data_IF_258423352110
#
_entry.id   IF_258423352110
#
_cell.length_a   1.000
_cell.length_b   1.000
_cell.length_c   1.000
_cell.angle_alpha   90.00
_cell.angle_beta   90.00
_cell.angle_gamma   90.00
#
_symmetry.space_group_name_H-M   'P 1'
#
loop_
_entity.id
_entity.type
_entity.pdbx_description
1 polymer ?
#
# COMPACT_ATOMS: atom_id res chain seq x y z
N UNK A 1 18.62 -14.43 -23.29
CA UNK A 1 17.84 -13.55 -22.02
C UNK A 1 16.76 -14.63 -21.83
N UNK A 2 15.57 -14.66 -21.09
CA UNK A 2 14.51 -15.49 -20.87
C UNK A 2 13.53 -14.50 -20.47
N UNK A 3 12.07 -14.76 -21.57
CA UNK A 3 11.20 -13.70 -21.84
C UNK A 3 10.01 -14.28 -20.52
N UNK A 4 10.42 -13.54 -19.55
CA UNK A 4 9.00 -13.52 -18.48
C UNK A 4 8.04 -13.12 -18.09
N UNK A 5 7.66 -12.93 -19.87
CA UNK A 5 6.15 -12.17 -19.99
C UNK A 5 5.00 -13.60 -19.87
N UNK A 6 4.82 -14.48 -20.26
CA UNK A 6 4.34 -15.93 -20.40
C UNK A 6 4.14 -16.32 -18.81
N UNK A 7 5.13 -16.10 -18.12
CA UNK A 7 4.95 -16.63 -16.76
C UNK A 7 4.46 -15.75 -15.84
N UNK A 8 4.87 -14.75 -16.14
CA UNK A 8 3.37 -13.67 -15.61
C UNK A 8 1.90 -13.26 -15.58
N UNK A 9 2.06 -13.64 -17.27
CA UNK A 9 0.63 -13.96 -17.56
C UNK A 9 -0.03 -14.97 -16.75
N UNK A 10 0.29 -16.19 -16.84
CA UNK A 10 -0.40 -17.42 -16.33
C UNK A 10 -0.33 -17.23 -14.95
N UNK A 11 0.75 -16.69 -14.16
CA UNK A 11 0.52 -16.14 -12.54
C UNK A 11 -0.80 -15.33 -12.54
N UNK A 12 -0.95 -14.38 -13.70
CA UNK A 12 -1.68 -13.56 -13.07
C UNK A 12 -3.69 -14.09 -13.26
N UNK A 13 -3.71 -15.40 -14.46
CA UNK A 13 -4.70 -16.03 -14.34
C UNK A 13 -4.58 -16.83 -13.50
N UNK A 14 -3.97 -16.68 -12.83
CA UNK A 14 -4.16 -18.03 -11.19
C UNK A 14 -5.12 -17.52 -10.79
N UNK A 15 -4.04 -15.86 -10.52
CA UNK A 15 -4.73 -15.62 -8.87
C UNK A 15 -6.03 -14.63 -9.58
N UNK A 16 -6.84 -14.36 -10.97
CA UNK A 16 -7.51 -13.99 -11.19
C UNK A 16 -8.87 -15.13 -10.52
N UNK A 17 -8.65 -16.32 -10.89
CA UNK A 17 -9.36 -17.49 -10.58
C UNK A 17 -9.89 -17.67 -8.70
N UNK A 18 -8.87 -16.66 -8.21
CA UNK A 18 -9.37 -16.82 -6.61
C UNK A 18 -9.76 -16.20 -5.94
N UNK A 19 -10.64 -16.17 -5.11
CA UNK A 19 -10.71 -14.97 -4.29
C UNK A 19 -9.72 -14.20 -3.54
N UNK A 20 -9.21 -13.14 -4.01
CA UNK A 20 -8.48 -12.66 -2.80
C UNK A 20 -9.26 -12.51 -1.55
N UNK A 21 -8.65 -12.33 -0.52
CA UNK A 21 -9.21 -11.46 0.80
C UNK A 21 -9.06 -9.93 0.58
N UNK A 22 -10.05 -9.51 1.82
CA UNK A 22 -10.41 -8.05 1.76
C UNK A 22 -10.54 -7.23 0.41
N UNK A 23 -11.19 -7.66 -0.56
CA UNK A 23 -11.95 -7.40 -1.41
C UNK A 23 -10.64 -6.56 -2.45
N UNK A 24 -9.58 -7.18 -2.61
CA UNK A 24 -8.78 -7.19 -3.40
C UNK A 24 -9.15 -7.63 -4.68
N UNK A 25 -8.56 -6.85 -6.35
CA UNK A 25 -8.80 -7.59 -7.30
C UNK A 25 -7.55 -7.50 -8.16
N UNK A 26 -7.12 -8.39 -9.22
CA UNK A 26 -6.32 -8.77 -10.07
C UNK A 26 -6.64 -7.95 -11.47
N UNK A 27 -5.91 -6.66 -11.75
CA UNK A 27 -5.87 -5.79 -13.19
C UNK A 27 -4.69 -6.04 -13.85
N UNK A 28 -4.85 -6.24 -15.07
CA UNK A 28 -4.10 -5.94 -16.35
C UNK A 28 -3.56 -4.15 -16.16
N UNK A 29 -2.17 -3.95 -16.16
CA UNK A 29 -1.94 -2.14 -16.12
C UNK A 29 -1.78 -2.39 -17.82
N UNK A 30 -1.44 -0.99 -18.00
CA UNK A 30 -1.51 -1.11 -19.84
C UNK A 30 0.24 -1.47 -20.12
N UNK A 31 1.00 -1.73 -18.90
CA UNK A 31 2.43 -2.33 -19.13
C UNK A 31 2.51 -3.92 -18.72
N UNK A 32 3.88 -4.40 -18.81
CA UNK A 32 4.32 -5.93 -18.56
C UNK A 32 3.76 -6.04 -16.66
N UNK A 33 3.50 -5.13 -16.17
CA UNK A 33 2.84 -5.34 -14.62
C UNK A 33 1.35 -5.89 -14.32
N UNK A 34 1.42 -6.51 -13.15
CA UNK A 34 0.26 -6.87 -12.70
C UNK A 34 0.15 -5.91 -11.75
N UNK A 35 -1.55 -5.52 -11.42
CA UNK A 35 -1.94 -4.99 -10.56
C UNK A 35 -2.73 -5.51 -9.47
N UNK A 36 -2.34 -5.00 -8.37
CA UNK A 36 -3.65 -5.58 -7.24
C UNK A 36 -4.18 -4.04 -6.57
N UNK A 37 -5.61 -4.04 -7.04
CA UNK A 37 -6.63 -2.93 -6.73
C UNK A 37 -7.03 -3.73 -5.36
N UNK A 38 -7.40 -2.27 -4.32
CA UNK A 38 -8.13 -2.83 -3.07
C UNK A 38 -9.67 -2.05 -3.50
N UNK A 39 -10.95 -2.76 -3.22
CA UNK A 39 -11.83 -1.97 -3.98
C UNK A 39 -12.77 -1.56 -2.59
N UNK A 40 -12.18 -2.22 -1.41
CA UNK A 40 -12.84 -1.40 0.15
C UNK A 40 -12.86 -0.57 0.19
N UNK A 41 -13.73 0.91 -0.03
CA UNK A 41 -13.20 2.08 1.00
C UNK A 41 -13.37 1.81 2.48
N UNK A 42 -13.82 0.63 2.86
CA UNK A 42 -13.51 0.11 4.03
C UNK A 42 -12.40 -0.05 4.56
N UNK A 43 -11.89 -0.59 3.51
CA UNK A 43 -9.99 -0.67 4.12
C UNK A 43 -8.90 0.18 4.77
N UNK A 44 -8.20 0.17 5.75
CA UNK A 44 -7.75 1.64 5.84
C UNK A 44 -6.16 1.20 5.14
N UNK A 45 -6.48 0.68 3.64
CA UNK A 45 -5.24 0.71 2.34
C UNK A 45 -6.08 0.89 1.40
N UNK A 46 -7.33 1.51 1.39
CA UNK A 46 -8.28 1.46 0.04
C UNK A 46 -7.33 2.49 -1.19
N UNK A 47 -6.54 3.04 -0.77
CA UNK A 47 -5.51 3.88 -1.81
C UNK A 47 -4.35 3.46 -2.19
N UNK A 48 -4.18 2.12 -1.33
CA UNK A 48 -3.08 1.17 -1.93
C UNK A 48 -3.14 0.47 -3.38
N UNK A 49 -1.94 0.22 -4.45
CA UNK A 49 -1.75 -0.52 -5.30
C UNK A 49 -0.76 -1.46 -5.29
N UNK A 50 -0.80 -2.82 -5.16
CA UNK A 50 0.08 -3.63 -5.44
C UNK A 50 1.11 -3.78 -6.97
N UNK A 51 2.48 -3.49 -7.48
CA UNK A 51 2.43 -3.84 -8.72
C UNK A 51 3.46 -4.94 -8.61
N UNK A 52 3.21 -5.84 -9.46
CA UNK A 52 4.44 -7.22 -9.69
C UNK A 52 4.47 -7.09 -10.98
N UNK A 53 6.49 -7.33 -10.68
CA UNK A 53 6.88 -6.90 -11.99
C UNK A 53 6.76 -8.55 -13.22
N UNK A 54 7.91 -7.96 -13.86
CA UNK A 54 8.16 -9.39 -14.69
C UNK A 54 9.63 -9.98 -13.81
N UNK A 55 9.55 -11.54 -13.29
CA UNK A 55 10.73 -11.85 -12.29
C UNK A 55 10.03 -11.51 -11.08
N UNK A 56 8.54 -11.67 -10.80
CA UNK A 56 8.20 -11.86 -9.76
C UNK A 56 8.05 -10.86 -8.51
N UNK A 57 9.23 -9.75 -8.66
CA UNK A 57 9.43 -8.52 -7.77
C UNK A 57 7.85 -7.86 -7.90
N UNK A 58 7.51 -7.08 -6.19
CA UNK A 58 6.78 -6.05 -6.14
C UNK A 58 6.94 -5.14 -5.39
N UNK A 59 6.01 -4.19 -5.96
CA UNK A 59 6.41 -2.79 -4.92
C UNK A 59 5.36 -2.43 -5.12
N UNK A 60 4.70 -1.55 -3.66
CA UNK A 60 3.71 -0.86 -3.29
C UNK A 60 3.50 0.33 -3.35
N UNK A 61 2.20 0.83 -3.83
CA UNK A 61 2.09 2.01 -4.32
C UNK A 61 1.06 2.66 -3.33
N UNK A 62 1.22 3.63 -2.27
CA UNK A 62 -0.14 3.85 -1.41
C UNK A 62 -0.52 5.66 -2.21
N UNK A 63 -1.36 6.25 -2.24
CA UNK A 63 -2.04 7.32 -3.00
C UNK A 63 -0.69 8.02 -4.16
N UNK A 64 0.00 7.08 -5.15
CA UNK A 64 0.47 7.10 -5.76
C UNK A 64 2.19 6.71 -5.58
N UNK A 65 2.46 7.47 -4.13
CA UNK A 65 3.62 7.10 -3.32
C UNK A 65 4.16 5.66 -2.93
N UNK A 66 5.84 5.64 -3.59
CA UNK A 66 6.01 4.40 -3.43
C UNK A 66 6.52 3.98 -1.87
N UNK A 67 6.03 2.59 -1.33
CA UNK A 67 6.45 2.60 -0.40
C UNK A 67 7.75 2.27 0.18
N UNK A 68 8.78 3.05 0.86
CA UNK A 68 10.38 3.10 0.71
C UNK A 68 10.60 0.86 1.04
N UNK A 69 11.28 0.45 0.60
CA UNK A 69 12.18 -1.03 0.06
C UNK A 69 13.03 -1.38 2.24
N UNK A 70 13.24 -0.60 2.48
CA UNK A 70 13.51 -0.57 3.69
C UNK A 70 12.00 -0.74 4.80
N UNK A 71 10.91 -0.71 4.42
CA UNK A 71 9.87 -0.29 4.93
C UNK A 71 9.78 -1.90 5.82
N UNK A 72 8.88 -2.41 6.87
CA UNK A 72 8.96 -3.73 7.63
C UNK A 72 7.91 -4.46 6.42
N UNK A 73 7.15 -4.11 5.66
CA UNK A 73 6.57 -4.85 4.60
C UNK A 73 7.51 -5.64 4.18
N UNK A 74 8.64 -5.51 3.37
CA UNK A 74 9.21 -5.75 2.51
C UNK A 74 10.12 -6.56 3.45
N UNK A 75 10.35 -7.06 4.71
CA UNK A 75 11.17 -7.93 5.38
C UNK A 75 10.02 -8.69 5.78
N UNK A 76 9.02 -8.64 5.98
CA UNK A 76 8.34 -10.08 5.92
C UNK A 76 7.97 -10.97 5.15
N UNK A 77 8.09 -10.43 4.14
CA UNK A 77 7.78 -11.13 2.57
C UNK A 77 9.03 -11.59 1.89
N UNK A 78 8.70 -12.41 0.96
CA UNK A 78 9.83 -12.88 0.26
C UNK A 78 10.76 -11.99 -0.56
N UNK A 79 11.48 -11.27 -1.37
CA UNK A 79 11.42 -10.17 -2.49
C UNK A 79 10.70 -10.66 -3.79
N UNK A 80 10.26 -12.21 -4.17
CA UNK A 80 9.45 -12.59 -5.55
C UNK A 80 8.54 -13.42 -4.75
N UNK A 81 7.46 -12.98 -5.27
CA UNK A 81 5.94 -13.95 -5.07
C UNK A 81 6.42 -14.99 -6.04
N UNK A 82 6.59 -16.17 -5.47
CA UNK A 82 6.94 -17.18 -6.29
C UNK A 82 5.45 -18.11 -6.20
N UNK A 83 4.34 -17.59 -5.73
CA UNK A 83 3.11 -18.30 -5.23
C UNK A 83 1.89 -17.03 -5.36
N UNK A 84 0.45 -17.77 -5.36
CA UNK A 84 -0.44 -17.20 -4.84
C UNK A 84 -0.65 -16.84 -3.69
N UNK A 85 -0.04 -18.17 -2.86
CA UNK A 85 -0.21 -17.84 -1.26
C UNK A 85 0.72 -16.47 -0.95
N UNK A 86 2.18 -16.09 -1.50
CA UNK A 86 2.80 -15.51 -1.25
C UNK A 86 2.26 -13.75 -1.45
N UNK A 87 1.10 -13.85 -2.53
CA UNK A 87 0.44 -12.61 -2.76
C UNK A 87 -0.84 -12.51 -1.88
N UNK A 88 -1.56 -13.56 -1.20
CA UNK A 88 -2.51 -13.52 -0.12
C UNK A 88 -2.33 -13.13 0.98
N UNK A 89 -0.71 -14.21 1.55
CA UNK A 89 -0.41 -12.99 2.92
C UNK A 89 0.21 -11.59 2.44
N UNK A 90 0.96 -11.55 1.45
CA UNK A 90 1.14 -9.48 1.27
C UNK A 90 -0.27 -8.90 1.48
N UNK A 91 -1.65 -9.12 0.98
CA UNK A 91 -2.33 -8.18 0.67
C UNK A 91 -2.64 -8.75 2.28
N UNK A 92 -3.09 -9.91 2.95
CA UNK A 92 -3.45 -10.01 4.53
C UNK A 92 -2.70 -8.52 5.32
N UNK A 93 -1.30 -9.29 4.93
CA UNK A 93 -0.59 -7.87 6.19
C UNK A 93 -1.02 -6.34 5.71
N UNK A 94 -0.84 -6.33 4.31
CA UNK A 94 -1.36 -4.92 4.40
C UNK A 94 -2.44 -4.28 4.84
N UNK A 95 -3.24 -5.52 4.99
CA UNK A 95 -4.65 -4.58 5.38
C UNK A 95 -4.40 -4.98 6.89
N UNK A 96 -3.57 -4.90 7.69
CA UNK A 96 -2.76 -4.69 8.98
C UNK A 96 -2.15 -3.23 9.45
N UNK A 97 -2.15 -2.65 8.30
CA UNK A 97 -1.23 -1.37 8.58
C UNK A 97 -2.72 -0.13 7.99
N UNK A 98 -1.96 0.78 8.07
CA UNK A 98 -3.01 2.12 7.45
C UNK A 98 -2.05 3.38 7.27
N UNK A 99 -3.06 4.42 5.87
CA UNK A 99 -2.05 5.44 5.54
C UNK A 99 -1.82 6.27 6.79
N UNK A 100 -0.76 6.95 6.62
CA UNK A 100 -0.52 7.91 7.80
C UNK A 100 -1.45 8.92 7.33
N UNK A 101 -2.29 9.77 8.48
CA UNK A 101 -3.04 10.39 8.44
C UNK A 101 -2.22 12.40 8.60
N UNK A 102 -1.27 12.55 8.32
CA UNK A 102 -0.57 13.74 8.25
C UNK A 102 -0.63 14.18 9.71
N UNK A 103 -0.55 15.64 9.39
CA UNK A 103 -0.34 16.68 10.67
C UNK A 103 -1.68 17.56 10.23
N UNK A 104 -2.46 18.41 11.46
CA UNK A 104 -3.46 19.33 11.04
C UNK A 104 -2.43 20.42 10.39
N UNK A 105 -2.90 21.41 8.96
CA UNK A 105 -2.55 22.41 8.56
C UNK A 105 -2.65 23.47 9.71
N UNK A 106 -1.80 24.21 10.30
CA UNK A 106 -1.92 25.20 11.27
C UNK A 106 -1.79 24.79 13.11
N UNK A 107 -0.94 23.66 13.02
CA UNK A 107 -0.41 23.04 14.34
C UNK A 107 0.03 23.74 15.49
N UNK A 108 0.45 25.38 14.84
CA UNK A 108 1.29 25.96 15.65
C UNK A 108 0.56 26.99 15.89
N UNK A 109 -0.75 27.29 15.45
CA UNK A 109 -1.58 28.60 15.59
C UNK A 109 -2.48 27.87 17.09
N UNK A 110 -3.37 28.74 17.71
CA UNK A 110 -4.13 28.36 19.31
C UNK A 110 -4.71 27.06 18.83
N UNK A 111 -4.32 25.78 19.15
CA UNK A 111 -4.87 24.78 18.64
C UNK A 111 -6.28 25.00 18.84
N UNK A 112 -7.32 24.81 17.53
CA UNK A 112 -8.60 24.45 17.41
C UNK A 112 -9.28 23.76 18.31
N UNK A 113 -10.61 23.72 18.62
CA UNK A 113 -11.19 22.79 19.52
C UNK A 113 -11.04 21.35 18.65
N UNK A 114 -10.95 20.37 19.15
CA UNK A 114 -10.87 19.30 18.44
C UNK A 114 -11.86 18.68 17.47
N UNK A 115 -13.06 19.62 17.30
CA UNK A 115 -14.43 19.14 16.32
C UNK A 115 -13.55 19.69 15.24
N UNK A 116 -12.92 21.28 15.15
CA UNK A 116 -12.60 21.87 13.77
C UNK A 116 -11.13 21.07 13.59
N UNK A 117 -10.52 21.05 14.29
CA UNK A 117 -9.16 20.29 13.95
C UNK A 117 -9.19 19.13 13.26
N UNK A 118 -10.35 18.11 13.14
CA UNK A 118 -11.03 17.16 12.37
C UNK A 118 -11.07 17.29 11.03
N UNK A 119 -11.20 18.86 10.61
CA UNK A 119 -11.91 19.39 9.66
C UNK A 119 -10.64 19.99 9.04
N UNK A 120 -9.91 20.62 9.33
CA UNK A 120 -8.54 20.93 8.93
C UNK A 120 -8.28 20.18 7.57
N UNK A 121 -7.43 20.77 6.56
CA UNK A 121 -5.99 20.02 5.58
C UNK A 121 -5.54 19.50 6.18
N UNK A 122 -4.93 18.46 6.10
CA UNK A 122 -4.19 17.16 6.55
C UNK A 122 -2.53 17.31 5.72
N UNK A 123 -1.66 17.74 6.15
CA UNK A 123 0.06 18.09 5.37
C UNK A 123 0.54 17.04 5.93
N UNK A 124 1.32 16.58 5.34
CA UNK A 124 2.49 15.29 5.34
C UNK A 124 4.03 15.99 5.15
N UNK A 125 4.57 15.71 5.66
CA UNK A 125 6.12 15.90 5.57
C UNK A 125 6.79 15.13 4.64
N UNK A 126 7.48 15.58 3.97
CA UNK A 126 8.55 15.10 2.70
C UNK A 126 9.16 13.45 3.77
N UNK A 127 9.42 13.61 4.69
CA UNK A 127 9.65 12.55 5.20
C UNK A 127 9.35 11.47 6.36
N UNK A 128 7.35 11.53 5.50
CA UNK A 128 6.14 10.61 6.25
C UNK A 128 5.87 9.42 5.59
N UNK A 129 6.11 7.89 6.62
CA UNK A 129 5.90 6.57 5.88
C UNK A 129 4.83 6.86 6.01
N UNK A 130 4.40 6.58 4.52
CA UNK A 130 3.16 6.65 3.66
C UNK A 130 2.12 5.24 4.46
N UNK A 131 2.73 3.91 4.75
CA UNK A 131 2.59 3.00 5.50
C UNK A 131 2.80 2.80 6.96
N UNK A 132 1.90 2.96 7.65
CA UNK A 132 1.83 2.70 8.87
C UNK A 132 1.33 1.71 10.01
N UNK A 133 2.00 1.14 11.00
CA UNK A 133 1.30 0.21 11.54
C UNK A 133 0.32 0.95 12.93
N UNK A 134 0.18 2.62 13.24
CA UNK A 134 -0.54 3.38 13.82
C UNK A 134 -0.86 4.41 13.31
N UNK A 135 -2.30 5.31 13.48
CA UNK A 135 -2.59 6.15 12.88
C UNK A 135 -1.83 7.37 12.06
N UNK A 136 -0.78 7.70 12.71
CA UNK A 136 0.71 8.13 12.44
C UNK A 136 2.08 7.98 12.70
N UNK A 137 2.80 8.26 11.18
CA UNK A 137 4.17 7.72 11.73
C UNK A 137 5.01 8.57 12.48
N UNK A 138 5.88 8.29 12.94
CA UNK A 138 6.90 9.33 14.02
C UNK A 138 7.32 11.09 13.83
N UNK A 139 7.74 11.06 12.63
CA UNK A 139 7.35 12.09 11.93
C UNK A 139 6.22 13.47 12.10
N UNK A 140 4.80 12.37 11.93
CA UNK A 140 3.98 13.07 12.07
C UNK A 140 3.25 13.23 13.79
N UNK A 141 3.31 12.55 14.41
CA UNK A 141 3.67 12.08 15.72
C UNK A 141 4.02 13.06 16.30
N UNK A 142 5.21 13.35 16.27
CA UNK A 142 6.18 14.33 16.97
C UNK A 142 6.37 15.35 16.74
N UNK A 143 5.17 15.84 16.33
CA UNK A 143 4.99 17.12 16.04
C UNK A 143 3.31 17.56 15.80
N UNK A 144 2.99 16.91 17.09
CA UNK A 144 0.97 16.57 17.26
C UNK A 144 1.18 17.44 18.66
#
# INVERSE_FOLDING_TARGET
MMNLEPLLRNFMQELMLLPLPASWVVCSSLGPDIQLLQLSRKSPVWDAVVQIRPGFTFHVLVRGLAVPLAHRLYRSHPARLGSVEDVVELIGDLERYRVCAGYPQHRHAKAPPAALAALLPRERSAYCEVLVDKDHCFQCSGNL
#
